data_IF_339393887999
#
_entry.id   IF_339393887999
#
_cell.length_a   1.000
_cell.length_b   1.000
_cell.length_c   1.000
_cell.angle_alpha   90.00
_cell.angle_beta   90.00
_cell.angle_gamma   90.00
#
_symmetry.space_group_name_H-M   'P 1'
#
loop_
_entity.id
_entity.type
_entity.pdbx_description
1 polymer ?
#
# COMPACT_ATOMS: atom_id res chain seq x y z
N UNK A 1 42.99 25.63 93.32
CA UNK A 1 42.25 24.27 92.84
C UNK A 1 41.02 24.86 91.65
N UNK A 2 40.64 26.15 91.77
CA UNK A 2 39.27 25.89 91.14
C UNK A 2 39.33 26.67 89.62
N UNK A 3 40.54 27.29 89.52
CA UNK A 3 40.80 28.04 87.99
C UNK A 3 41.38 26.61 87.16
N UNK A 4 41.83 25.91 87.56
CA UNK A 4 42.75 24.22 86.50
C UNK A 4 40.95 23.36 86.20
N UNK A 5 39.78 23.59 86.92
CA UNK A 5 38.51 22.67 86.91
C UNK A 5 37.67 23.34 86.06
N UNK A 6 37.73 24.95 85.93
CA UNK A 6 37.26 25.68 84.92
C UNK A 6 37.72 25.50 83.50
N UNK A 7 38.99 25.63 83.35
CA UNK A 7 39.79 25.44 81.82
C UNK A 7 39.28 23.98 81.61
N UNK A 8 39.72 22.67 81.98
CA UNK A 8 39.14 21.12 81.68
C UNK A 8 37.84 21.83 81.03
N UNK A 9 36.81 21.80 81.88
CA UNK A 9 35.38 21.92 81.42
C UNK A 9 35.51 22.79 80.14
N UNK A 10 35.93 24.04 79.98
CA UNK A 10 35.95 24.39 78.85
C UNK A 10 36.34 24.01 77.29
N UNK A 11 37.23 23.33 77.70
CA UNK A 11 37.93 22.58 76.73
C UNK A 11 37.13 21.39 76.11
N UNK A 12 36.67 20.46 77.21
CA UNK A 12 35.85 19.27 76.89
C UNK A 12 34.70 19.79 76.08
N UNK A 13 33.71 21.24 76.81
CA UNK A 13 33.06 21.68 76.04
C UNK A 13 33.41 22.49 74.47
N UNK A 14 34.23 22.82 74.28
CA UNK A 14 34.83 22.98 72.76
C UNK A 14 34.98 21.83 72.02
N UNK A 15 35.43 20.94 72.26
CA UNK A 15 35.66 19.68 71.86
C UNK A 15 34.63 18.77 71.34
N UNK A 16 33.41 19.07 72.03
CA UNK A 16 32.14 18.33 71.91
C UNK A 16 31.52 19.09 71.30
N UNK A 17 31.47 20.14 71.17
CA UNK A 17 30.66 21.47 70.00
C UNK A 17 31.51 21.35 68.71
N UNK A 18 32.97 21.52 68.55
CA UNK A 18 33.75 20.90 67.64
C UNK A 18 33.26 19.41 66.77
N UNK A 19 32.97 18.76 67.78
CA UNK A 19 32.51 17.58 67.08
C UNK A 19 31.24 17.47 66.58
N UNK A 20 30.36 17.97 67.57
CA UNK A 20 28.81 17.90 66.98
C UNK A 20 28.58 18.64 65.85
N UNK A 21 29.59 19.83 65.87
CA UNK A 21 29.39 20.61 64.34
C UNK A 21 30.12 19.90 63.23
N UNK A 22 31.00 19.08 63.20
CA UNK A 22 31.94 18.43 62.59
C UNK A 22 30.57 17.11 61.77
N UNK A 23 30.11 16.69 62.51
CA UNK A 23 29.21 15.47 62.45
C UNK A 23 28.12 16.07 61.55
N UNK A 24 27.70 17.49 61.92
CA UNK A 24 26.20 17.47 61.20
C UNK A 24 26.88 18.20 59.71
N UNK A 25 28.39 18.76 59.26
CA UNK A 25 28.78 18.96 58.42
C UNK A 25 28.89 18.06 57.34
N UNK A 26 29.34 16.78 57.95
CA UNK A 26 29.34 15.90 57.33
C UNK A 26 28.09 14.88 56.85
N UNK A 27 27.33 15.04 57.72
CA UNK A 27 25.95 14.33 57.17
C UNK A 27 25.08 15.26 56.17
N UNK A 28 25.63 16.86 55.85
CA UNK A 28 24.61 17.58 54.82
C UNK A 28 25.63 17.46 53.91
N UNK A 29 26.70 17.18 53.67
CA UNK A 29 27.39 16.95 52.54
C UNK A 29 27.01 15.63 52.68
N UNK A 30 27.14 14.47 53.09
CA UNK A 30 26.81 13.44 52.66
C UNK A 30 25.12 13.29 51.67
N UNK A 31 24.44 14.22 52.41
CA UNK A 31 22.95 14.42 51.93
C UNK A 31 22.82 15.02 50.76
N UNK A 32 23.44 16.19 50.70
CA UNK A 32 23.93 16.44 49.42
C UNK A 32 24.44 15.91 48.32
N UNK A 33 25.34 14.96 48.42
CA UNK A 33 25.86 13.75 47.51
C UNK A 33 24.91 12.93 47.15
N UNK A 34 24.32 11.99 47.88
CA UNK A 34 22.83 10.84 47.90
C UNK A 34 22.24 11.96 46.57
N UNK A 35 21.62 13.20 47.22
CA UNK A 35 20.57 13.60 46.49
C UNK A 35 21.51 13.95 44.70
N UNK A 36 22.34 14.64 44.50
CA UNK A 36 22.77 14.61 43.57
C UNK A 36 22.82 13.31 43.00
N UNK A 37 23.43 12.02 43.44
CA UNK A 37 23.34 10.96 42.56
C UNK A 37 22.05 10.54 42.48
N UNK A 38 21.12 10.93 43.27
CA UNK A 38 19.41 10.63 43.12
C UNK A 38 18.82 11.03 41.81
N UNK A 39 19.45 12.62 41.56
CA UNK A 39 18.62 13.64 40.63
C UNK A 39 19.40 13.14 39.36
N UNK A 40 20.21 12.54 39.21
CA UNK A 40 21.74 11.71 38.27
C UNK A 40 21.29 10.72 37.44
N UNK A 41 20.92 9.60 37.98
CA UNK A 41 19.52 8.42 38.08
C UNK A 41 18.37 8.90 37.63
N UNK A 42 17.67 10.17 38.00
CA UNK A 42 16.53 10.00 37.47
C UNK A 42 16.89 10.95 36.32
N UNK A 43 17.85 11.43 35.31
CA UNK A 43 17.70 12.06 34.48
C UNK A 43 18.62 10.97 33.57
N UNK A 44 18.67 9.78 33.87
CA UNK A 44 19.51 8.92 33.09
C UNK A 44 18.51 7.70 32.99
N UNK A 45 17.42 7.28 33.66
CA UNK A 45 15.90 7.41 33.67
C UNK A 45 15.15 7.65 32.35
N UNK A 46 14.98 9.09 32.95
CA UNK A 46 14.30 10.07 32.08
C UNK A 46 14.86 9.71 30.23
N UNK A 47 16.21 9.61 30.17
CA UNK A 47 16.87 9.43 28.84
C UNK A 47 16.25 8.20 28.29
N UNK A 48 17.03 7.20 29.09
CA UNK A 48 16.52 5.82 28.51
C UNK A 48 14.79 5.62 28.02
N UNK A 49 13.92 6.61 28.71
CA UNK A 49 12.64 6.05 28.74
C UNK A 49 12.09 6.78 27.72
N UNK A 50 12.61 8.03 27.15
CA UNK A 50 12.51 8.56 25.69
C UNK A 50 13.37 7.79 24.93
N UNK A 51 14.39 7.39 24.51
CA UNK A 51 14.90 6.33 23.78
C UNK A 51 14.10 5.25 23.56
N UNK A 52 13.40 4.03 24.68
CA UNK A 52 12.77 3.27 24.51
C UNK A 52 11.06 3.70 24.29
N UNK A 53 10.81 4.85 23.96
CA UNK A 53 9.18 5.40 23.80
C UNK A 53 10.01 6.08 21.99
N UNK A 54 10.38 6.30 22.25
CA UNK A 54 11.21 6.68 20.67
C UNK A 54 11.34 4.98 19.81
N UNK A 55 11.90 4.44 20.24
CA UNK A 55 12.00 3.01 19.71
C UNK A 55 10.66 1.73 19.58
N UNK A 56 9.51 2.22 20.85
CA UNK A 56 8.27 1.25 20.72
C UNK A 56 7.71 2.20 19.52
N UNK A 57 7.74 3.43 19.52
CA UNK A 57 6.63 4.33 18.41
C UNK A 57 7.58 3.79 16.90
N UNK A 58 8.61 3.73 16.62
CA UNK A 58 9.18 2.92 15.50
C UNK A 58 8.68 1.48 15.00
N UNK A 59 8.34 0.81 16.02
CA UNK A 59 8.39 -0.67 15.97
C UNK A 59 6.73 -0.57 15.53
N UNK A 60 5.95 0.14 16.16
CA UNK A 60 4.76 0.27 15.98
C UNK A 60 3.89 0.46 14.93
N UNK A 61 5.09 1.92 14.13
CA UNK A 61 4.79 1.90 12.87
C UNK A 61 5.29 1.06 12.04
N UNK A 62 6.07 0.50 11.97
CA UNK A 62 6.68 -0.43 11.41
C UNK A 62 5.48 -2.14 11.09
N UNK A 63 5.16 -2.28 12.19
CA UNK A 63 4.06 -2.91 12.34
C UNK A 63 2.86 -2.54 11.90
N UNK A 64 2.42 -1.61 11.67
CA UNK A 64 1.22 -0.80 10.84
C UNK A 64 1.52 -0.92 9.45
N UNK A 65 2.83 -0.71 9.19
CA UNK A 65 2.90 -0.77 7.48
C UNK A 65 2.98 -2.23 6.81
N UNK A 66 3.70 -3.21 7.73
CA UNK A 66 3.69 -4.48 7.82
C UNK A 66 2.42 -5.08 7.40
N UNK A 67 1.39 -4.82 8.47
CA UNK A 67 -0.05 -5.32 8.26
C UNK A 67 -0.36 -5.33 7.25
N UNK A 68 -0.93 -3.69 6.80
CA UNK A 68 -1.26 -3.26 5.89
C UNK A 68 -0.46 -4.02 4.00
N UNK A 69 1.05 -4.21 4.17
CA UNK A 69 1.44 -4.90 2.81
C UNK A 69 0.72 -6.14 2.75
N UNK A 70 0.97 -6.89 4.08
CA UNK A 70 0.34 -8.27 4.37
C UNK A 70 -0.94 -8.24 3.78
N UNK A 71 -2.16 -7.28 3.78
CA UNK A 71 -3.27 -7.47 3.32
C UNK A 71 -3.57 -6.98 2.18
N UNK A 72 -2.34 -6.22 1.62
CA UNK A 72 -2.41 -6.32 0.50
C UNK A 72 -1.87 -7.28 -0.38
N UNK A 73 -1.00 -7.90 -0.17
CA UNK A 73 -0.71 -9.07 -0.57
C UNK A 73 -1.48 -10.42 -0.55
N UNK A 74 -2.60 -10.44 0.70
CA UNK A 74 -3.31 -11.62 0.76
C UNK A 74 -5.03 -11.02 -0.35
N UNK A 75 -4.85 -9.93 -0.64
CA UNK A 75 -6.11 -9.50 -1.77
C UNK A 75 -5.56 -9.94 -3.09
N UNK A 76 -4.01 -9.95 -3.12
CA UNK A 76 -3.12 -10.04 -4.40
C UNK A 76 -3.14 -11.74 -4.66
N UNK A 77 -3.47 -12.22 -3.73
CA UNK A 77 -3.01 -13.61 -3.84
C UNK A 77 -4.78 -14.56 -3.80
N UNK A 78 -5.74 -13.52 -3.32
CA UNK A 78 -6.99 -14.23 -3.25
C UNK A 78 -7.68 -13.85 -4.92
N UNK A 79 -7.58 -12.50 -5.18
CA UNK A 79 -7.92 -11.64 -5.69
C UNK A 79 -6.42 -11.56 -7.68
N UNK A 80 -6.00 -12.39 -7.71
CA UNK A 80 -5.11 -12.38 -9.25
C UNK A 80 -4.83 -11.31 -9.79
N UNK A 81 -4.31 -10.72 -10.29
CA UNK A 81 -4.33 -9.74 -11.28
C UNK A 81 -3.56 -10.72 -12.91
N UNK A 82 -4.12 -10.92 -13.41
CA UNK A 82 -3.06 -11.65 -14.74
C UNK A 82 -3.01 -10.63 -16.02
N UNK A 83 -2.06 -10.90 -16.36
CA UNK A 83 -2.06 -10.59 -17.65
C UNK A 83 -2.21 -11.39 -18.55
N UNK A 84 -3.48 -11.15 -19.95
CA UNK A 84 -4.31 -11.53 -20.88
C UNK A 84 -3.43 -11.42 -22.06
N UNK A 85 -2.50 -10.55 -22.34
CA UNK A 85 -2.28 -10.40 -23.67
C UNK A 85 -0.70 -10.94 -24.06
N UNK A 86 -1.03 -11.90 -24.50
CA UNK A 86 0.32 -12.86 -25.02
C UNK A 86 0.55 -12.39 -26.85
N UNK A 87 -0.18 -11.58 -26.98
CA UNK A 87 -0.20 -11.66 -28.78
C UNK A 87 1.20 -10.92 -29.31
N UNK A 88 1.70 -9.91 -28.80
CA UNK A 88 2.66 -9.25 -28.84
C UNK A 88 3.69 -9.30 -28.17
N UNK A 89 3.54 -10.79 -27.55
CA UNK A 89 5.42 -11.20 -26.20
C UNK A 89 5.22 -10.16 -25.61
N UNK A 90 4.10 -9.47 -24.63
CA UNK A 90 4.97 -8.21 -23.88
C UNK A 90 5.16 -6.77 -24.73
N UNK A 91 5.83 -6.91 -25.59
CA UNK A 91 5.97 -5.93 -26.71
C UNK A 91 5.36 -4.81 -27.61
N UNK A 92 5.28 -4.22 -28.41
CA UNK A 92 4.70 -3.38 -29.22
C UNK A 92 4.41 -4.30 -30.70
N UNK A 93 3.22 -4.43 -31.21
CA UNK A 93 2.87 -4.74 -32.22
C UNK A 93 1.88 -4.06 -33.40
N UNK A 94 1.92 -4.55 -34.31
CA UNK A 94 1.65 -3.72 -35.38
C UNK A 94 -0.10 -3.39 -35.60
N UNK A 95 -0.96 -2.65 -35.28
CA UNK A 95 -2.72 -2.64 -35.65
C UNK A 95 -2.65 -2.13 -37.02
N UNK A 96 -3.84 -2.60 -37.08
CA UNK A 96 -4.70 -1.24 -38.20
C UNK A 96 -6.52 -2.16 -38.90
N UNK A 97 -6.21 -2.17 -39.96
CA UNK A 97 -7.71 -2.48 -40.44
C UNK A 97 -7.90 -3.88 -40.89
N UNK A 98 -6.81 -4.12 -40.80
CA UNK A 98 -6.60 -5.68 -40.91
C UNK A 98 -5.61 -6.58 -40.12
N UNK A 99 -5.61 -6.26 -38.62
CA UNK A 99 -4.96 -6.68 -37.82
C UNK A 99 -5.67 -6.38 -36.61
N UNK A 100 -6.76 -6.92 -35.98
CA UNK A 100 -7.46 -6.60 -35.26
C UNK A 100 -6.52 -7.54 -34.11
N UNK A 101 -6.73 -6.92 -32.50
CA UNK A 101 -6.36 -7.60 -31.58
C UNK A 101 -7.84 -7.80 -30.90
N UNK A 102 -7.87 -9.21 -30.33
CA UNK A 102 -8.79 -10.02 -29.80
C UNK A 102 -8.21 -10.52 -28.12
N UNK A 103 -9.46 -10.81 -27.83
CA UNK A 103 -8.79 -11.55 -26.54
C UNK A 103 -10.37 -11.81 -25.62
N UNK A 104 -10.76 -13.41 -24.71
CA UNK A 104 -11.80 -13.56 -24.39
C UNK A 104 -11.54 -13.29 -22.76
N UNK A 105 -12.78 -12.60 -22.39
CA UNK A 105 -12.89 -12.71 -20.88
C UNK A 105 -14.24 -13.30 -19.78
N UNK A 106 -13.45 -14.62 -19.27
CA UNK A 106 -14.51 -15.06 -18.38
C UNK A 106 -15.63 -13.64 -17.67
N UNK A 107 -16.70 -14.30 -17.21
CA UNK A 107 -17.93 -13.42 -16.23
C UNK A 107 -16.79 -13.28 -15.14
N UNK A 108 -16.22 -14.36 -14.56
CA UNK A 108 -15.62 -13.86 -13.44
C UNK A 108 -14.59 -12.73 -13.15
N UNK A 109 -14.10 -12.11 -14.09
CA UNK A 109 -13.20 -11.34 -14.11
C UNK A 109 -13.63 -9.90 -14.69
N UNK A 110 -12.85 -9.34 -13.88
CA UNK A 110 -12.98 -7.84 -13.95
C UNK A 110 -11.78 -7.72 -15.79
N UNK A 111 -11.98 -6.93 -16.14
CA UNK A 111 -11.18 -6.71 -17.74
C UNK A 111 -10.85 -5.35 -17.64
N UNK A 112 -9.25 -5.15 -17.05
CA UNK A 112 -8.40 -3.73 -17.46
C UNK A 112 -7.78 -3.54 -18.85
N UNK A 113 -8.24 -2.95 -19.35
CA UNK A 113 -7.65 -2.73 -20.83
C UNK A 113 -6.82 -1.20 -20.61
N UNK A 114 -5.80 -1.42 -20.55
CA UNK A 114 -4.76 -0.04 -21.02
C UNK A 114 -3.78 -0.52 -22.10
N UNK A 115 -3.46 0.88 -23.11
CA UNK A 115 -2.79 0.28 -24.34
C UNK A 115 -2.53 2.44 -24.86
N UNK A 116 -1.21 1.95 -25.58
CA UNK A 116 -0.93 3.18 -26.24
C UNK A 116 -0.49 2.95 -27.23
N UNK A 117 -0.95 4.15 -28.00
CA UNK A 117 -0.74 3.51 -29.53
C UNK A 117 -0.39 4.97 -30.52
N UNK A 118 0.06 4.70 -31.24
CA UNK A 118 0.65 6.04 -32.37
C UNK A 118 -0.37 6.44 -33.25
N UNK A 119 -1.50 5.91 -33.49
CA UNK A 119 -2.45 5.96 -34.29
C UNK A 119 -3.94 5.91 -33.19
N UNK A 120 -5.25 6.49 -33.77
CA UNK A 120 -5.94 6.28 -33.04
C UNK A 120 -7.15 4.64 -33.43
N UNK A 121 -6.85 4.80 -31.95
CA UNK A 121 -7.45 2.91 -31.59
C UNK A 121 -9.04 2.82 -31.13
N UNK A 122 -9.93 1.98 -31.79
CA UNK A 122 -11.40 1.36 -30.89
C UNK A 122 -11.25 0.49 -30.09
N UNK A 123 -11.69 0.68 -29.34
CA UNK A 123 -11.98 -0.49 -28.33
C UNK A 123 -13.27 -1.05 -27.92
N UNK A 124 -13.73 -2.13 -28.63
CA UNK A 124 -14.81 -2.72 -28.05
C UNK A 124 -14.87 -3.88 -27.33
N UNK A 125 -16.09 -3.92 -26.24
CA UNK A 125 -16.37 -5.08 -25.42
C UNK A 125 -17.72 -5.88 -26.07
N UNK A 126 -17.89 -6.87 -26.66
CA UNK A 126 -18.43 -7.57 -27.41
C UNK A 126 -19.18 -9.18 -26.41
N UNK A 127 -20.58 -8.94 -26.24
CA UNK A 127 -20.79 -10.48 -25.86
C UNK A 127 -20.44 -11.59 -26.94
N UNK A 128 -20.77 -13.13 -27.10
CA UNK A 128 -19.77 -13.95 -27.48
C UNK A 128 -20.86 -13.86 -29.11
N UNK A 129 -21.98 -13.86 -29.05
CA UNK A 129 -22.60 -13.04 -30.00
C UNK A 129 -22.44 -11.93 -30.95
N UNK A 130 -22.01 -10.84 -30.32
CA UNK A 130 -21.97 -9.67 -30.81
C UNK A 130 -20.49 -10.49 -31.76
N UNK A 131 -19.94 -10.73 -30.87
CA UNK A 131 -18.39 -10.91 -31.80
C UNK A 131 -18.06 -11.82 -33.10
N UNK A 132 -19.45 -12.84 -32.83
CA UNK A 132 -19.48 -13.51 -33.88
C UNK A 132 -20.70 -12.96 -35.36
N UNK A 133 -21.19 -11.86 -35.03
CA UNK A 133 -21.69 -10.90 -36.06
C UNK A 133 -20.78 -10.26 -36.30
N UNK A 134 -19.76 -9.76 -35.73
CA UNK A 134 -18.58 -8.74 -36.46
C UNK A 134 -17.44 -9.53 -36.63
N UNK A 135 -17.17 -10.64 -36.39
CA UNK A 135 -16.41 -11.99 -37.40
C UNK A 135 -16.79 -12.02 -38.40
N UNK A 136 -18.03 -12.24 -38.58
CA UNK A 136 -18.59 -12.64 -39.79
C UNK A 136 -18.32 -11.87 -40.74
N UNK A 137 -19.02 -10.65 -40.00
CA UNK A 137 -18.74 -9.37 -41.01
C UNK A 137 -17.27 -8.60 -41.51
N UNK A 138 -16.03 -9.41 -41.33
CA UNK A 138 -14.61 -9.06 -41.50
C UNK A 138 -14.50 -7.99 -41.00
N UNK A 139 -15.00 -7.91 -39.38
CA UNK A 139 -14.52 -6.56 -38.83
C UNK A 139 -14.20 -5.50 -39.04
N UNK A 140 -15.63 -4.99 -40.20
CA UNK A 140 -15.83 -3.65 -40.43
C UNK A 140 -16.59 -3.23 -39.26
N UNK A 141 -16.27 -1.86 -39.40
CA UNK A 141 -16.65 -1.19 -38.31
C UNK A 141 -17.90 -0.68 -38.32
N UNK A 142 -18.88 -0.82 -39.52
CA UNK A 142 -20.50 -0.45 -39.66
C UNK A 142 -20.71 -2.21 -39.25
N UNK A 143 -20.38 -2.98 -38.75
CA UNK A 143 -21.21 -4.58 -38.03
C UNK A 143 -20.86 -4.11 -36.56
N UNK A 144 -20.93 -2.87 -35.88
CA UNK A 144 -20.67 -3.43 -34.74
C UNK A 144 -21.48 -2.56 -34.39
N UNK A 145 -22.73 -3.33 -34.69
CA UNK A 145 -23.97 -2.60 -33.82
C UNK A 145 -24.31 -3.42 -32.91
N UNK A 146 -24.40 -2.46 -31.34
CA UNK A 146 -24.75 -3.08 -30.10
C UNK A 146 -23.52 -4.08 -29.49
N UNK A 147 -22.37 -3.77 -29.45
CA UNK A 147 -21.49 -3.74 -28.56
C UNK A 147 -21.81 -3.43 -27.63
N UNK A 148 -21.48 -4.25 -26.05
CA UNK A 148 -22.00 -4.50 -24.82
C UNK A 148 -21.38 -3.23 -24.32
N UNK A 149 -20.22 -2.45 -24.94
CA UNK A 149 -19.48 -1.49 -24.62
C UNK A 149 -18.83 -1.02 -25.64
N UNK A 150 -18.79 0.52 -26.47
CA UNK A 150 -17.55 0.86 -27.11
C UNK A 150 -16.53 2.16 -26.42
N UNK A 151 -15.37 2.40 -26.76
CA UNK A 151 -14.97 3.22 -26.47
C UNK A 151 -14.42 4.11 -27.49
N UNK A 152 -14.53 5.30 -27.87
CA UNK A 152 -13.58 6.83 -28.53
C UNK A 152 -12.84 6.15 -28.98
N UNK A 153 -12.54 6.54 -29.93
CA UNK A 153 -10.85 6.51 -30.95
C UNK A 153 -10.00 7.14 -30.21
N UNK A 154 -8.54 6.47 -29.60
CA UNK A 154 -8.09 7.19 -28.30
C UNK A 154 -6.27 6.64 -28.74
N UNK A 155 -5.79 7.53 -28.81
CA UNK A 155 -4.33 7.07 -28.57
C UNK A 155 -3.26 6.34 -27.19
N UNK A 156 -4.67 6.59 -26.45
CA UNK A 156 -4.25 6.09 -25.18
C UNK A 156 -5.49 5.69 -24.13
N UNK A 157 -5.64 4.54 -23.51
CA UNK A 157 -6.78 4.20 -22.96
C UNK A 157 -6.22 3.62 -21.68
N UNK A 158 -7.07 4.12 -20.67
CA UNK A 158 -6.72 3.15 -19.39
C UNK A 158 -8.06 2.95 -18.56
N UNK A 159 -8.73 2.17 -18.98
CA UNK A 159 -10.20 1.81 -18.26
C UNK A 159 -10.56 0.07 -17.97
N UNK A 160 -11.32 0.04 -17.06
CA UNK A 160 -12.29 -1.07 -16.33
C UNK A 160 -13.19 -1.53 -16.62
N UNK A 161 -13.37 -2.60 -17.43
CA UNK A 161 -14.59 -2.69 -17.81
C UNK A 161 -15.02 -4.20 -16.33
N UNK A 162 -16.27 -3.96 -16.00
CA UNK A 162 -16.63 -5.00 -14.98
C UNK A 162 -18.38 -5.30 -15.79
N UNK A 163 -18.37 -6.74 -15.33
CA UNK A 163 -19.68 -6.99 -16.02
C UNK A 163 -20.51 -6.77 -15.21
N UNK A 164 -21.49 -6.04 -15.07
CA UNK A 164 -22.58 -6.23 -13.80
C UNK A 164 -24.00 -7.01 -14.07
N UNK A 165 -23.95 -7.85 -15.46
CA UNK A 165 -25.28 -8.87 -15.57
C UNK A 165 -24.81 -10.40 -15.25
N UNK A 166 -23.35 -10.79 -15.22
CA UNK A 166 -23.32 -11.87 -14.71
C UNK A 166 -22.89 -12.94 -15.81
N UNK A 167 -23.10 -12.17 -17.19
CA UNK A 167 -23.28 -12.93 -18.80
C UNK A 167 -22.18 -13.74 -18.92
N UNK A 168 -22.25 -14.58 -19.48
CA UNK A 168 -20.75 -15.91 -19.60
C UNK A 168 -19.78 -15.20 -20.44
N UNK A 169 -19.04 -14.78 -20.60
CA UNK A 169 -17.88 -14.49 -21.27
C UNK A 169 -17.56 -13.32 -21.98
N UNK A 170 -17.12 -12.44 -22.13
CA UNK A 170 -17.07 -11.11 -23.34
C UNK A 170 -15.65 -11.00 -24.26
N UNK A 171 -15.56 -10.59 -24.97
CA UNK A 171 -14.81 -10.35 -26.10
C UNK A 171 -14.43 -8.75 -26.36
N UNK A 172 -12.83 -8.86 -25.74
CA UNK A 172 -12.28 -7.17 -26.05
C UNK A 172 -11.69 -7.53 -27.57
N UNK A 173 -12.14 -6.05 -28.37
CA UNK A 173 -11.56 -5.86 -29.75
C UNK A 173 -10.82 -4.53 -29.50
N UNK A 174 -9.80 -4.68 -29.84
CA UNK A 174 -9.04 -3.34 -30.58
C UNK A 174 -8.99 -3.42 -31.90
N UNK A 175 -9.17 -2.09 -32.41
CA UNK A 175 -9.19 -1.83 -33.79
C UNK A 175 -8.63 -0.69 -34.27
N UNK A 176 -7.59 -0.08 -35.32
CA UNK A 176 -7.45 1.43 -35.96
C UNK A 176 -7.71 1.24 -37.48
N UNK A 177 -8.42 2.28 -37.94
CA UNK A 177 -8.72 2.72 -38.99
C UNK A 177 -7.23 2.76 -40.09
N UNK A 178 -5.86 3.10 -39.09
CA UNK A 178 -4.97 2.64 -40.00
C UNK A 178 -3.98 2.29 -39.60
N UNK A 179 -3.15 1.70 -40.20
CA UNK A 179 -1.68 0.83 -39.32
C UNK A 179 -0.50 1.89 -38.83
N UNK A 180 -0.66 1.06 -37.98
CA UNK A 180 0.26 1.94 -36.49
C UNK A 180 0.89 1.26 -35.50
N UNK A 181 1.61 1.51 -34.27
CA UNK A 181 1.94 0.89 -33.29
C UNK A 181 1.51 0.62 -32.14
N UNK A 182 0.94 -0.46 -31.42
CA UNK A 182 -0.07 -0.62 -30.24
C UNK A 182 0.96 -1.39 -29.45
N UNK A 183 1.04 -0.65 -27.83
CA UNK A 183 1.48 -1.08 -26.73
C UNK A 183 0.47 -1.52 -25.36
N UNK A 184 0.37 -2.62 -25.92
CA UNK A 184 -1.16 -3.37 -24.91
C UNK A 184 -0.67 -3.52 -23.42
N UNK A 185 -1.48 -3.32 -22.51
CA UNK A 185 -1.26 -4.08 -21.08
C UNK A 185 -2.57 -4.61 -20.50
N UNK A 186 -3.07 -5.15 -21.43
CA UNK A 186 -4.72 -6.15 -20.79
C UNK A 186 -4.50 -6.68 -19.89
N UNK A 187 -4.86 -6.75 -19.00
CA UNK A 187 -4.93 -7.28 -17.54
C UNK A 187 -6.62 -8.09 -17.23
N UNK A 188 -6.57 -9.03 -16.37
CA UNK A 188 -7.46 -9.42 -15.54
C UNK A 188 -7.22 -9.66 -14.87
N UNK A 189 -8.62 -8.58 -13.66
CA UNK A 189 -8.58 -9.30 -11.86
C UNK A 189 -9.84 -10.14 -11.96
N UNK A 190 -9.46 -11.10 -10.95
CA UNK A 190 -10.06 -12.16 -10.55
C UNK A 190 -11.29 -11.40 -10.04
N UNK A 191 -12.57 -11.51 -9.81
CA UNK A 191 -13.70 -11.18 -9.16
C UNK A 191 -14.76 -12.17 -8.72
N UNK A 192 -14.64 -12.86 -7.21
CA UNK A 192 -15.56 -13.73 -6.82
C UNK A 192 -16.84 -12.96 -7.94
N UNK A 193 -17.81 -13.77 -8.34
CA UNK A 193 -19.23 -13.90 -8.45
C UNK A 193 -20.37 -13.54 -7.00
N UNK A 194 -20.29 -12.22 -6.84
CA UNK A 194 -21.64 -11.81 -6.28
C UNK A 194 -23.03 -12.07 -7.31
N UNK A 195 -22.72 -12.40 -8.51
CA UNK A 195 -23.63 -12.10 -9.50
C UNK A 195 -24.23 -13.55 -9.51
N UNK A 196 -25.77 -13.28 -8.83
CA UNK A 196 -26.86 -14.49 -9.42
C UNK A 196 -26.47 -14.47 -10.88
N UNK A 197 -26.46 -15.74 -11.23
CA UNK A 197 -26.28 -16.33 -12.41
C UNK A 197 -27.35 -16.03 -13.12
N UNK A 198 -27.35 -15.12 -13.77
CA UNK A 198 -28.53 -13.98 -14.22
C UNK A 198 -28.68 -14.39 -15.79
N UNK A 199 -29.88 -15.03 -16.02
CA UNK A 199 -30.16 -15.68 -17.72
C UNK A 199 -29.05 -14.35 -18.32
N UNK A 200 -28.23 -14.58 -18.91
CA UNK A 200 -27.60 -13.71 -20.11
C UNK A 200 -28.62 -13.43 -20.70
N UNK A 201 -29.87 -12.42 -20.94
CA UNK A 201 -30.73 -11.97 -22.01
C UNK A 201 -30.19 -12.54 -23.57
N UNK A 202 -30.21 -13.14 -24.25
CA UNK A 202 -30.06 -13.60 -25.52
C UNK A 202 -30.25 -12.35 -25.71
N UNK A 203 -29.44 -11.69 -25.97
CA UNK A 203 -29.27 -10.57 -27.37
C UNK A 203 -28.76 -10.60 -28.47
#
# INVERSE_FOLDING_TARGET
MTAIRLAAAAAIGFVLLGGLLAFTALDDVRAHRDSARQAQQARDLGGQLVVARGQRDQVSAQLTALRSENAKLRAEATNPTLSMWNACGGGPCTIGPDAVRVGSVPDTFQLLLAFTADVPVRSYVFTFHQWTQFDGCAFAVRCVTGAYQAYDPATSVDTTFTDAEGCSGYVWVIQADQSGTIVPNVRVHYQPADHPTGVCAAA
#
